data_IF_711924723268
#
_entry.id   IF_711924723268
#
_cell.length_a   1.000
_cell.length_b   1.000
_cell.length_c   1.000
_cell.angle_alpha   90.00
_cell.angle_beta   90.00
_cell.angle_gamma   90.00
#
_symmetry.space_group_name_H-M   'P 1'
#
loop_
_entity.id
_entity.type
_entity.pdbx_description
1 polymer ?
#
# COMPACT_ATOMS: atom_id res chain seq x y z
N UNK A 1 -20.50 -17.81 -0.78
CA UNK A 1 -20.82 -17.76 -1.97
C UNK A 1 -22.16 -17.10 -2.13
N UNK A 2 -22.98 -17.52 -1.04
CA UNK A 2 -24.31 -17.15 -1.51
C UNK A 2 -24.66 -15.13 -1.47
N UNK A 3 -23.82 -14.68 0.18
CA UNK A 3 -23.63 -13.96 0.30
C UNK A 3 -23.07 -12.90 -0.60
N UNK A 4 -22.53 -13.01 -1.63
CA UNK A 4 -21.92 -12.22 -2.42
C UNK A 4 -21.99 -12.77 -3.97
N UNK A 5 -23.86 -13.14 -4.14
CA UNK A 5 -24.45 -12.98 -5.11
C UNK A 5 -24.90 -12.14 -5.62
N UNK A 6 -24.76 -11.39 -7.01
CA UNK A 6 -25.04 -10.35 -7.31
C UNK A 6 -24.79 -8.89 -7.00
N UNK A 7 -23.36 -8.83 -6.07
CA UNK A 7 -22.64 -7.89 -5.93
C UNK A 7 -21.77 -7.62 -6.86
N UNK A 8 -21.46 -6.21 -6.75
CA UNK A 8 -20.57 -5.52 -7.93
C UNK A 8 -19.55 -4.94 -7.75
N UNK A 9 -19.34 -4.68 -6.60
CA UNK A 9 -18.12 -4.07 -5.68
C UNK A 9 -17.92 -4.76 -4.49
N UNK A 10 -17.26 -5.11 -3.88
CA UNK A 10 -16.68 -5.85 -1.97
C UNK A 10 -15.42 -4.71 -1.89
N UNK A 11 -15.66 -4.22 -0.49
CA UNK A 11 -14.84 -3.71 -0.15
C UNK A 11 -14.08 -4.66 1.16
N UNK A 12 -12.80 -5.03 1.38
CA UNK A 12 -12.26 -5.70 2.01
C UNK A 12 -11.38 -5.07 3.27
N UNK A 13 -12.21 -4.77 4.57
CA UNK A 13 -11.02 -3.70 5.46
C UNK A 13 -10.71 -4.95 6.40
N UNK A 14 -9.47 -4.60 7.20
CA UNK A 14 -8.70 -5.57 8.24
C UNK A 14 -7.58 -4.83 8.52
N UNK A 15 -7.53 -5.09 9.66
CA UNK A 15 -5.70 -4.91 10.48
C UNK A 15 -4.75 -6.08 9.91
N UNK A 16 -3.76 -5.90 9.33
CA UNK A 16 -3.00 -7.26 9.22
C UNK A 16 -1.85 -7.16 10.03
N UNK A 17 -1.70 -8.54 10.29
CA UNK A 17 -0.54 -9.24 11.34
C UNK A 17 -1.01 -9.94 12.29
N UNK A 18 -2.00 -9.64 12.37
CA UNK A 18 -3.15 -10.54 13.58
C UNK A 18 -3.91 -11.72 12.65
N UNK A 19 -3.91 -13.18 13.87
CA UNK A 19 -4.76 -14.09 13.20
C UNK A 19 -6.34 -14.15 12.16
N UNK A 20 -7.02 -13.39 12.62
CA UNK A 20 -8.54 -13.24 11.75
C UNK A 20 -8.62 -12.45 10.33
N UNK A 21 -7.94 -11.25 10.45
CA UNK A 21 -7.82 -10.31 9.36
C UNK A 21 -6.80 -10.82 8.09
N UNK A 22 -5.71 -11.27 8.35
CA UNK A 22 -4.52 -11.50 7.61
C UNK A 22 -4.99 -12.54 7.13
N UNK A 23 -6.04 -14.15 7.73
CA UNK A 23 -6.26 -15.44 6.98
C UNK A 23 -7.32 -15.07 6.36
N UNK A 24 -8.30 -14.47 7.24
CA UNK A 24 -9.72 -14.57 6.34
C UNK A 24 -9.80 -13.63 5.19
N UNK A 25 -9.27 -12.51 4.97
CA UNK A 25 -9.10 -11.47 3.96
C UNK A 25 -8.67 -11.89 2.71
N UNK A 26 -7.61 -12.47 2.51
CA UNK A 26 -7.37 -13.55 1.08
C UNK A 26 -8.18 -14.63 0.94
N UNK A 27 -8.92 -15.57 1.31
CA UNK A 27 -9.53 -16.45 1.61
C UNK A 27 -10.87 -15.69 0.77
N UNK A 28 -11.56 -14.41 1.20
CA UNK A 28 -13.13 -13.43 1.18
C UNK A 28 -12.54 -13.30 -0.56
N UNK A 29 -11.34 -12.84 -0.44
CA UNK A 29 -10.78 -12.01 -2.21
C UNK A 29 -10.75 -12.94 -2.79
N UNK A 30 -10.33 -14.46 -3.36
CA UNK A 30 -10.58 -15.38 -3.96
C UNK A 30 -12.24 -15.65 -4.15
N UNK A 31 -12.37 -15.65 -3.05
CA UNK A 31 -14.16 -15.58 -3.69
C UNK A 31 -14.86 -15.19 -4.59
N UNK A 32 -14.57 -13.14 -3.80
CA UNK A 32 -15.10 -12.77 -4.58
C UNK A 32 -14.36 -12.19 -6.18
N UNK A 33 -13.21 -12.66 -6.31
CA UNK A 33 -12.72 -13.06 -7.68
C UNK A 33 -12.97 -14.13 -8.83
N UNK A 34 -13.32 -15.00 -8.07
CA UNK A 34 -14.22 -16.25 -8.49
C UNK A 34 -15.62 -16.09 -9.29
N UNK A 35 -16.47 -14.97 -8.47
CA UNK A 35 -17.20 -14.10 -9.00
C UNK A 35 -17.80 -13.35 -9.49
N UNK A 36 -16.60 -12.68 -10.33
CA UNK A 36 -15.90 -11.32 -11.13
C UNK A 36 -16.11 -9.97 -10.22
N UNK A 37 -16.26 -9.78 -9.19
CA UNK A 37 -16.79 -8.84 -8.46
C UNK A 37 -15.39 -7.87 -8.17
N UNK A 38 -15.05 -6.94 -8.81
CA UNK A 38 -14.42 -5.79 -8.28
C UNK A 38 -14.33 -5.49 -7.04
N UNK A 39 -13.30 -5.99 -6.45
CA UNK A 39 -12.59 -6.01 -4.86
C UNK A 39 -11.57 -5.52 -4.91
N UNK A 40 -11.59 -4.48 -3.89
CA UNK A 40 -10.87 -3.29 -3.05
C UNK A 40 -10.47 -3.57 -1.48
N UNK A 41 -9.62 -3.71 -1.50
CA UNK A 41 -9.30 -3.87 0.08
C UNK A 41 -8.36 -2.88 0.72
N UNK A 42 -8.67 -2.22 1.90
CA UNK A 42 -8.45 -0.77 2.44
C UNK A 42 -7.67 -1.64 3.66
N UNK A 43 -6.45 -1.90 3.94
CA UNK A 43 -5.94 -2.40 5.25
C UNK A 43 -4.63 -1.39 5.64
N UNK A 44 -4.25 -1.67 7.03
CA UNK A 44 -3.54 -1.34 7.68
C UNK A 44 -2.24 -2.20 7.71
N UNK A 45 -1.27 -1.59 7.69
CA UNK A 45 0.61 -2.43 8.84
C UNK A 45 0.18 -2.00 10.26
N UNK A 46 0.82 -2.76 11.28
CA UNK A 46 0.81 -2.58 12.05
C UNK A 46 1.96 -1.36 12.94
N UNK A 47 1.70 -0.56 13.98
CA UNK A 47 2.73 -0.44 14.40
C UNK A 47 4.56 -1.00 14.40
N UNK A 48 5.53 -0.01 14.50
CA UNK A 48 6.48 -1.19 14.54
C UNK A 48 7.13 -1.21 16.19
N UNK A 49 5.72 -1.00 17.11
CA UNK A 49 6.07 -0.93 18.64
C UNK A 49 5.65 -2.38 18.62
N UNK A 50 4.57 -2.77 17.90
CA UNK A 50 3.58 -4.27 18.04
C UNK A 50 4.80 -5.04 17.74
N UNK A 51 5.80 -5.27 17.11
CA UNK A 51 7.06 -6.27 16.85
C UNK A 51 7.33 -6.64 15.60
N UNK A 52 7.99 -7.04 15.47
CA UNK A 52 8.80 -7.53 14.08
C UNK A 52 7.76 -8.64 13.30
N UNK A 53 7.71 -9.44 14.36
CA UNK A 53 6.79 -10.50 14.70
C UNK A 53 5.72 -10.32 13.44
N UNK A 54 4.74 -9.59 14.06
CA UNK A 54 3.72 -9.41 13.52
C UNK A 54 3.54 -8.54 12.39
N UNK A 55 4.97 -7.40 11.98
CA UNK A 55 5.10 -7.10 10.78
C UNK A 55 5.43 -8.06 9.82
N UNK A 56 5.77 -9.07 9.86
CA UNK A 56 6.29 -9.93 8.99
C UNK A 56 4.96 -10.66 8.65
N UNK A 57 4.05 -11.08 9.41
CA UNK A 57 3.07 -11.44 9.46
C UNK A 57 2.32 -11.02 7.93
N UNK A 58 2.28 -9.63 8.82
CA UNK A 58 1.06 -8.56 8.00
C UNK A 58 1.69 -8.75 6.42
N UNK A 59 3.27 -8.28 6.42
CA UNK A 59 3.58 -8.27 4.73
C UNK A 59 3.43 -9.62 4.21
N UNK A 60 3.10 -10.95 5.06
CA UNK A 60 2.95 -11.99 4.03
C UNK A 60 1.55 -11.99 3.66
N UNK A 61 0.66 -11.46 4.72
CA UNK A 61 -0.62 -11.56 4.19
C UNK A 61 -1.16 -10.58 3.53
N UNK A 62 -0.31 -9.65 3.10
CA UNK A 62 -0.51 -8.38 2.10
C UNK A 62 0.08 -9.05 0.50
N UNK A 63 1.07 -9.55 0.50
CA UNK A 63 1.42 -10.42 -0.54
C UNK A 63 0.70 -11.50 -0.53
N UNK A 64 -0.37 -11.92 -0.38
CA UNK A 64 -1.57 -12.83 -0.58
C UNK A 64 -2.30 -12.09 -0.87
N UNK A 65 -2.88 -11.50 -0.38
CA UNK A 65 -4.09 -10.17 -0.55
C UNK A 65 -3.66 -9.97 -1.91
N UNK A 66 -3.24 -8.99 -2.30
CA UNK A 66 -2.61 -8.24 -3.30
C UNK A 66 -2.54 -9.10 -4.91
N UNK A 67 -2.67 -10.24 -4.75
CA UNK A 67 -2.69 -11.29 -6.04
C UNK A 67 -4.30 -11.52 -6.07
N UNK A 68 -4.92 -11.25 -5.30
CA UNK A 68 -6.35 -11.79 -5.18
C UNK A 68 -7.40 -10.47 -5.55
N UNK A 69 -6.69 -9.43 -5.06
CA UNK A 69 -7.91 -7.86 -5.33
C UNK A 69 -7.10 -7.58 -6.59
N UNK A 70 -8.39 -6.36 -6.96
CA UNK A 70 -8.13 -5.63 -8.14
C UNK A 70 -7.43 -4.76 -7.38
N UNK A 71 -7.79 -3.56 -6.34
CA UNK A 71 -6.84 -2.89 -6.21
C UNK A 71 -6.89 -2.78 -4.03
N UNK A 72 -5.42 -2.06 -3.73
CA UNK A 72 -5.09 -2.79 -2.59
C UNK A 72 -4.48 -1.10 -1.70
N UNK A 73 -5.25 -0.57 -1.11
CA UNK A 73 -4.56 0.67 -0.43
C UNK A 73 -4.01 0.34 0.94
N UNK A 74 -3.18 0.34 1.03
CA UNK A 74 -2.18 0.11 2.55
C UNK A 74 -2.25 1.16 3.26
N UNK A 75 -2.64 1.31 4.69
CA UNK A 75 -2.44 1.92 5.28
C UNK A 75 -1.06 1.62 6.59
N UNK A 76 -0.09 2.36 6.23
CA UNK A 76 1.02 2.28 7.37
C UNK A 76 0.74 3.07 8.33
N UNK A 77 0.27 1.87 9.88
CA UNK A 77 -0.24 2.96 10.98
C UNK A 77 1.41 3.53 11.48
N UNK A 78 2.79 3.38 11.03
CA UNK A 78 3.42 4.00 11.46
C UNK A 78 3.56 5.55 10.81
N UNK A 79 3.41 5.59 9.92
CA UNK A 79 3.06 7.01 9.30
C UNK A 79 1.97 8.25 10.17
N UNK A 80 1.27 7.75 10.77
CA UNK A 80 0.03 8.65 11.86
C UNK A 80 1.00 9.02 12.96
N UNK A 81 2.14 8.55 13.32
CA UNK A 81 3.11 8.87 14.16
C UNK A 81 3.46 10.31 13.66
N UNK A 82 3.54 10.95 12.55
CA UNK A 82 3.38 12.47 11.84
C UNK A 82 2.48 13.35 12.30
N UNK A 83 1.27 12.93 12.28
CA UNK A 83 0.16 13.65 12.24
C UNK A 83 0.02 13.67 13.58
N UNK A 84 0.54 12.68 14.74
CA UNK A 84 0.28 12.30 16.38
C UNK A 84 1.11 13.45 17.34
N UNK A 85 0.12 13.87 18.07
CA UNK A 85 1.13 14.44 18.96
C UNK A 85 2.04 14.09 20.06
N UNK A 86 2.99 14.40 21.13
CA UNK A 86 3.64 13.79 22.08
C UNK A 86 2.44 13.35 23.08
N UNK A 87 1.61 13.97 23.06
CA UNK A 87 0.43 14.34 24.40
C UNK A 87 -0.62 12.59 23.71
N UNK A 88 -0.37 12.01 22.38
CA UNK A 88 -1.42 11.03 21.76
C UNK A 88 -1.20 9.63 22.42
N UNK A 89 -1.95 9.19 22.98
CA UNK A 89 -2.62 8.25 23.68
C UNK A 89 -2.40 6.67 23.21
N UNK A 90 -1.93 6.01 23.26
CA UNK A 90 -2.27 4.90 22.55
C UNK A 90 -3.67 4.67 22.13
N UNK A 91 -4.72 4.63 22.99
CA UNK A 91 -6.30 4.55 22.50
C UNK A 91 -6.21 5.80 21.33
N UNK A 92 -5.98 6.63 21.25
CA UNK A 92 -6.41 7.81 20.72
C UNK A 92 -5.25 7.34 18.92
N UNK A 93 -4.04 6.54 19.35
CA UNK A 93 -3.34 6.31 18.02
C UNK A 93 -4.04 4.97 17.24
N UNK A 94 -4.60 4.47 17.81
CA UNK A 94 -5.44 3.57 17.38
C UNK A 94 -6.62 3.63 16.38
N UNK A 95 -7.45 4.90 17.37
CA UNK A 95 -8.55 5.36 16.97
C UNK A 95 -8.29 6.16 15.77
N UNK A 96 -7.10 6.84 15.39
CA UNK A 96 -6.97 7.44 14.43
C UNK A 96 -6.66 6.71 13.10
N UNK A 97 -6.05 5.05 13.28
CA UNK A 97 -5.91 4.36 12.37
C UNK A 97 -7.20 3.65 12.22
N UNK A 98 -8.18 3.80 12.88
CA UNK A 98 -9.86 3.48 12.30
C UNK A 98 -10.11 4.57 11.60
N UNK A 99 -10.51 5.71 11.87
CA UNK A 99 -10.60 6.58 10.96
C UNK A 99 -10.08 6.92 9.51
N UNK A 100 -8.52 6.72 9.54
CA UNK A 100 -7.90 6.23 8.18
C UNK A 100 -8.57 5.53 7.18
N UNK A 101 -8.84 3.75 8.21
CA UNK A 101 -9.25 2.96 7.31
C UNK A 101 -10.77 3.62 6.62
N UNK A 102 -11.82 4.24 7.79
CA UNK A 102 -13.09 4.25 7.35
C UNK A 102 -13.54 5.70 6.91
N UNK A 103 -12.17 6.92 6.51
CA UNK A 103 -11.85 7.59 5.36
C UNK A 103 -11.45 6.81 3.92
N UNK A 104 -10.78 6.03 3.67
CA UNK A 104 -10.37 5.03 2.86
C UNK A 104 -11.30 4.48 2.45
N UNK A 105 -12.38 3.90 3.10
CA UNK A 105 -13.76 3.46 2.30
C UNK A 105 -14.80 4.87 1.79
N UNK A 106 -14.60 5.59 2.67
CA UNK A 106 -15.99 6.22 2.67
C UNK A 106 -15.43 7.48 1.08
N UNK A 107 -14.45 7.50 0.75
CA UNK A 107 -13.83 8.54 -0.14
C UNK A 107 -13.94 7.84 -1.59
N UNK A 108 -14.68 6.67 -1.29
CA UNK A 108 -14.69 6.01 -2.75
C UNK A 108 -16.42 6.31 -2.88
N UNK A 109 -16.57 5.33 -1.45
CA UNK A 109 -18.49 5.08 -1.73
C UNK A 109 -19.39 5.72 -1.88
N UNK A 110 -19.07 7.24 -0.52
CA UNK A 110 -19.80 8.51 -0.86
C UNK A 110 -19.81 9.15 -2.24
N UNK A 111 -19.33 8.90 -3.13
CA UNK A 111 -18.53 9.58 -4.44
C UNK A 111 -20.03 8.62 -5.55
N UNK A 112 -20.54 7.41 -5.04
CA UNK A 112 -21.56 6.05 -5.50
C UNK A 112 -22.91 6.27 -5.10
N UNK A 113 -22.97 6.62 -3.51
CA UNK A 113 -24.17 6.58 -2.68
C UNK A 113 -24.40 7.85 -2.31
N UNK A 114 -23.95 8.63 -2.13
CA UNK A 114 -24.30 10.18 -1.21
C UNK A 114 -24.34 11.10 -2.63
N UNK A 115 -25.78 11.87 -2.24
CA UNK A 115 -25.96 12.81 -3.84
C UNK A 115 -25.14 13.90 -3.75
N UNK A 116 -24.55 14.35 -4.75
CA UNK A 116 -23.46 15.64 -4.55
C UNK A 116 -23.40 16.24 -6.11
N UNK A 117 -22.60 17.34 -6.21
CA UNK A 117 -22.58 18.29 -7.25
C UNK A 117 -22.32 17.33 -8.59
N UNK A 118 -21.42 16.65 -8.50
CA UNK A 118 -20.70 15.82 -9.49
C UNK A 118 -20.40 14.20 -9.10
N UNK A 119 -21.84 13.24 -8.99
CA UNK A 119 -21.45 11.93 -8.69
C UNK A 119 -20.79 11.15 -9.34
N UNK A 120 -20.60 10.44 -9.02
CA UNK A 120 -19.37 8.86 -10.33
C UNK A 120 -20.45 7.39 -10.19
N UNK A 121 -20.58 7.22 -11.29
CA UNK A 121 -21.06 6.26 -11.93
C UNK A 121 -20.13 4.66 -11.55
N UNK A 122 -20.67 3.70 -11.33
CA UNK A 122 -19.70 2.38 -11.12
C UNK A 122 -18.70 1.99 -12.15
N UNK A 123 -19.15 2.51 -13.27
CA UNK A 123 -18.28 2.18 -14.37
C UNK A 123 -16.80 2.81 -14.29
N UNK A 124 -17.09 4.26 -13.39
CA UNK A 124 -16.08 5.47 -13.60
C UNK A 124 -14.92 4.64 -12.32
N UNK A 125 -15.57 4.48 -11.58
CA UNK A 125 -14.85 4.06 -10.25
C UNK A 125 -14.26 2.55 -10.97
N UNK A 126 -14.87 2.06 -11.26
CA UNK A 126 -14.45 0.32 -11.88
C UNK A 126 -12.98 0.83 -12.93
N UNK A 127 -13.35 1.70 -13.35
CA UNK A 127 -11.94 2.18 -14.90
C UNK A 127 -10.83 2.25 -13.80
N UNK A 128 -10.80 2.91 -12.58
CA UNK A 128 -9.65 3.58 -11.73
C UNK A 128 -8.91 2.39 -10.80
N UNK A 129 -10.19 1.44 -10.60
CA UNK A 129 -9.88 0.44 -9.60
C UNK A 129 -9.58 -0.90 -10.13
N UNK A 130 -9.74 -1.20 -11.08
CA UNK A 130 -9.55 -2.48 -11.91
C UNK A 130 -8.00 -2.92 -12.27
N UNK A 131 -7.73 -3.77 -11.43
CA UNK A 131 -6.59 -4.44 -11.29
C UNK A 131 -5.33 -3.00 -11.32
N UNK A 132 -5.60 -2.44 -10.60
CA UNK A 132 -4.41 -1.71 -10.56
C UNK A 132 -3.38 -1.76 -9.48
N UNK A 133 -3.81 -2.59 -8.77
CA UNK A 133 -2.49 -2.85 -7.81
C UNK A 133 -2.62 -2.20 -6.67
N UNK A 134 -1.34 -1.58 -5.76
CA UNK A 134 -1.18 -0.97 -5.33
C UNK A 134 -2.03 0.48 -5.15
N UNK A 135 -2.37 1.15 -4.32
CA UNK A 135 -3.07 2.27 -4.14
C UNK A 135 -2.89 3.03 -2.78
N UNK A 136 -2.62 4.37 -2.88
CA UNK A 136 -2.52 5.02 -1.60
C UNK A 136 -3.60 6.44 -1.62
N UNK A 137 -3.75 6.83 -0.23
CA UNK A 137 -5.10 7.76 -0.23
C UNK A 137 -4.17 9.13 0.94
N UNK A 138 -4.73 9.99 0.33
CA UNK A 138 -4.31 11.22 0.93
C UNK A 138 -5.48 12.16 1.32
N UNK A 139 -5.52 12.78 2.73
CA UNK A 139 -6.54 13.68 2.86
C UNK A 139 -6.18 14.91 3.52
N UNK A 140 -7.24 16.07 3.25
CA UNK A 140 -6.54 17.45 3.31
C UNK A 140 -7.66 17.95 3.63
N UNK A 141 -7.84 18.70 5.46
CA UNK A 141 -8.79 19.70 5.08
C UNK A 141 -8.66 20.85 5.62
N UNK A 142 -9.50 22.27 5.49
CA UNK A 142 -9.09 23.40 5.37
C UNK A 142 -10.14 24.36 5.49
N UNK A 143 -10.30 25.93 5.74
CA UNK A 143 -11.39 26.56 6.15
C UNK A 143 -11.17 28.03 5.62
N UNK A 144 -11.43 28.86 5.77
CA UNK A 144 -11.18 30.16 5.17
C UNK A 144 -11.16 30.49 3.84
N UNK A 145 -10.69 31.75 3.02
CA UNK A 145 -10.92 32.25 1.70
C UNK A 145 -10.18 31.38 0.97
N UNK A 146 -8.62 30.86 1.32
CA UNK A 146 -7.90 30.21 0.90
C UNK A 146 -7.68 28.24 1.10
N UNK A 147 -9.06 28.23 1.49
CA UNK A 147 -9.43 26.57 1.83
C UNK A 147 -9.41 25.35 0.62
N UNK A 148 -9.34 26.16 -0.65
CA UNK A 148 -9.47 25.06 -1.88
C UNK A 148 -7.89 24.88 -2.26
N UNK A 149 -6.58 25.55 -1.88
CA UNK A 149 -5.64 25.45 -1.81
C UNK A 149 -4.55 24.82 -1.03
N UNK A 150 -5.16 25.19 0.20
CA UNK A 150 -4.72 24.91 1.16
C UNK A 150 -5.43 23.11 1.71
N UNK A 151 -6.43 22.74 1.38
CA UNK A 151 -7.16 21.06 1.52
C UNK A 151 -6.42 20.19 0.53
N UNK A 152 -6.02 21.31 -0.78
CA UNK A 152 -5.45 20.29 -1.57
C UNK A 152 -3.97 20.01 -1.33
N UNK A 153 -3.60 20.50 -1.04
CA UNK A 153 -2.19 20.99 -0.86
C UNK A 153 -1.87 19.67 0.51
N UNK A 154 -2.91 19.83 1.65
CA UNK A 154 -2.79 19.02 2.69
C UNK A 154 -3.33 18.19 2.39
N UNK A 155 -3.91 17.19 1.26
CA UNK A 155 -4.24 16.18 0.49
C UNK A 155 -3.38 15.30 -0.08
N UNK A 156 -2.38 16.19 -0.69
CA UNK A 156 -1.11 15.76 -1.50
C UNK A 156 0.14 15.86 -0.43
N UNK A 157 0.14 16.43 0.72
CA UNK A 157 1.10 16.54 1.42
C UNK A 157 1.00 15.38 2.66
N UNK A 158 0.11 14.95 2.93
CA UNK A 158 -0.30 13.84 3.40
C UNK A 158 0.81 12.40 3.63
N UNK A 159 1.08 12.57 5.28
CA UNK A 159 2.05 11.51 5.63
C UNK A 159 2.13 9.90 5.08
N UNK A 160 0.77 9.66 4.73
CA UNK A 160 0.13 8.10 4.50
C UNK A 160 0.77 8.18 2.87
N UNK A 161 0.91 9.29 1.72
CA UNK A 161 1.23 9.35 0.86
C UNK A 161 3.07 9.42 0.36
N UNK A 162 3.45 9.92 1.55
CA UNK A 162 5.50 9.82 1.44
C UNK A 162 6.12 9.12 0.78
N UNK A 163 5.24 7.35 1.06
CA UNK A 163 6.51 6.71 0.51
C UNK A 163 6.53 6.08 -0.62
N UNK A 164 5.46 7.02 -1.67
CA UNK A 164 5.31 7.01 -2.99
C UNK A 164 4.77 8.67 -3.57
N UNK A 165 5.08 8.33 -4.86
CA UNK A 165 5.61 10.17 -5.65
C UNK A 165 4.19 9.93 -6.66
N UNK A 166 3.09 10.53 -6.34
CA UNK A 166 2.04 10.39 -7.14
C UNK A 166 2.31 10.42 -8.67
N UNK A 167 3.44 11.10 -9.43
CA UNK A 167 4.07 11.15 -10.26
C UNK A 167 4.24 9.71 -11.17
N UNK A 168 3.80 8.50 -10.41
CA UNK A 168 3.86 7.10 -10.62
C UNK A 168 2.47 6.70 -10.78
N UNK A 169 1.27 7.14 -10.30
CA UNK A 169 0.02 7.24 -10.63
C UNK A 169 -0.40 6.98 -11.82
N UNK A 170 -1.49 5.29 -12.21
CA UNK A 170 -1.73 5.91 -13.52
C UNK A 170 -3.62 6.17 -13.36
N UNK A 171 -4.32 6.16 -12.53
CA UNK A 171 -5.36 6.38 -11.73
C UNK A 171 -5.43 7.46 -10.81
N UNK A 172 -6.38 8.35 -10.54
CA UNK A 172 -6.27 9.42 -9.68
C UNK A 172 -8.00 9.63 -9.41
N UNK A 173 -8.34 9.54 -8.28
CA UNK A 173 -9.38 9.70 -8.05
C UNK A 173 -9.34 10.63 -6.86
N UNK A 174 -10.56 11.59 -7.29
CA UNK A 174 -10.53 13.24 -6.30
C UNK A 174 -11.94 13.05 -5.69
N UNK A 175 -12.41 13.19 -4.24
CA UNK A 175 -13.44 13.56 -3.39
C UNK A 175 -13.26 14.56 -2.96
N UNK A 176 -14.17 15.59 -3.27
CA UNK A 176 -14.13 17.01 -2.59
C UNK A 176 -15.56 16.74 -2.04
N UNK A 177 -15.17 17.21 -0.88
CA UNK A 177 -16.44 17.65 0.11
C UNK A 177 -16.82 18.89 0.82
N UNK A 178 -17.68 19.52 0.76
CA UNK A 178 -17.60 20.76 1.07
C UNK A 178 -19.14 21.31 1.86
N UNK A 179 -19.82 22.17 2.50
CA UNK A 179 -21.19 22.91 2.28
C UNK A 179 -21.29 23.32 1.17
N UNK A 180 -22.55 23.87 1.37
CA UNK A 180 -23.82 24.60 0.36
C UNK A 180 -23.02 25.71 -0.22
N UNK A 181 -22.26 26.12 0.56
CA UNK A 181 -20.94 27.36 -0.10
C UNK A 181 -20.17 26.90 -0.78
N UNK A 182 -19.71 25.55 -0.98
CA UNK A 182 -18.68 24.92 -1.96
C UNK A 182 -18.75 25.97 -3.17
N UNK A 183 -17.92 26.19 -4.10
CA UNK A 183 -17.94 27.28 -5.44
C UNK A 183 -17.26 26.20 -6.32
N UNK A 184 -17.75 26.45 -7.45
CA UNK A 184 -17.11 25.24 -8.54
C UNK A 184 -15.95 26.07 -9.17
N UNK A 185 -15.68 27.23 -8.79
CA UNK A 185 -14.67 27.97 -8.90
C UNK A 185 -13.17 27.22 -7.46
N UNK A 186 -13.68 26.92 -6.59
CA UNK A 186 -12.93 25.80 -5.24
C UNK A 186 -12.59 24.85 -6.15
N UNK A 187 -13.32 24.30 -6.70
CA UNK A 187 -13.69 22.81 -7.48
C UNK A 187 -12.72 22.80 -8.08
N UNK A 188 -12.52 23.48 -9.19
CA UNK A 188 -11.37 23.78 -10.37
C UNK A 188 -10.24 24.01 -9.91
N UNK A 189 -10.08 24.68 -8.93
CA UNK A 189 -8.45 25.18 -8.25
C UNK A 189 -7.96 24.28 -7.44
N UNK A 190 -9.20 23.11 -6.89
CA UNK A 190 -8.26 22.32 -6.10
C UNK A 190 -7.93 20.64 -6.78
N UNK A 191 -8.60 20.56 -8.03
CA UNK A 191 -8.44 19.75 -9.49
C UNK A 191 -7.46 20.10 -9.94
N UNK A 192 -7.05 21.42 -10.08
CA UNK A 192 -5.81 21.89 -10.73
C UNK A 192 -4.56 21.72 -10.02
N UNK A 193 -4.64 22.43 -8.80
CA UNK A 193 -3.91 22.00 -7.61
C UNK A 193 -2.90 20.46 -7.47
N UNK A 194 -4.29 19.30 -7.80
CA UNK A 194 -3.49 18.13 -7.55
C UNK A 194 -3.10 17.35 -8.72
N UNK A 195 -4.03 17.97 -9.98
CA UNK A 195 -2.94 17.41 -11.41
C UNK A 195 -1.90 17.86 -11.78
N UNK A 196 -1.62 19.10 -11.35
CA UNK A 196 -0.17 19.60 -11.65
C UNK A 196 0.69 18.56 -10.70
N UNK A 197 0.44 17.61 -9.73
CA UNK A 197 1.76 16.83 -8.79
C UNK A 197 1.32 15.13 -9.53
N UNK A 198 0.69 15.09 -10.54
CA UNK A 198 0.74 13.84 -11.22
C UNK A 198 0.68 13.98 -12.58
N UNK A 199 1.40 12.42 -13.26
CA UNK A 199 1.28 12.21 -14.60
C UNK A 199 0.47 12.82 -15.57
N UNK A 200 0.65 13.49 -16.80
CA UNK A 200 -0.51 14.03 -17.54
C UNK A 200 -0.75 12.70 -18.56
N UNK A 201 -0.37 11.89 -18.39
CA UNK A 201 -1.38 10.48 -18.86
C UNK A 201 -2.13 10.12 -17.83
N UNK A 202 -2.22 10.20 -16.42
CA UNK A 202 -3.23 9.77 -15.41
C UNK A 202 -4.29 10.01 -15.51
N UNK A 203 -5.45 9.11 -15.44
CA UNK A 203 -6.96 9.18 -15.79
C UNK A 203 -7.11 9.65 -14.46
N UNK A 204 -7.85 11.12 -14.57
CA UNK A 204 -8.37 11.48 -13.63
C UNK A 204 -9.55 11.66 -13.20
N UNK A 205 -10.56 11.22 -12.48
CA UNK A 205 -12.13 11.11 -11.85
C UNK A 205 -11.91 12.44 -10.86
N UNK A 206 -12.96 12.86 -10.96
CA UNK A 206 -13.21 13.73 -9.93
C UNK A 206 -14.78 14.08 -9.30
N UNK A 207 -15.30 13.66 -7.91
CA UNK A 207 -16.46 14.24 -7.75
C UNK A 207 -16.91 15.04 -6.28
N UNK A 208 -17.60 15.43 -6.26
CA UNK A 208 -18.28 16.46 -5.22
C UNK A 208 -19.18 16.10 -4.28
N UNK A 209 -19.38 16.25 -3.17
CA UNK A 209 -20.61 15.88 -2.17
C UNK A 209 -20.41 17.28 -1.18
N UNK A 210 -21.48 17.27 -1.37
CA UNK A 210 -22.54 17.89 -0.19
C UNK A 210 -22.12 17.48 1.35
N UNK A 211 -21.49 18.37 2.17
CA UNK A 211 -21.93 17.97 3.87
C UNK A 211 -22.04 19.24 4.63
N UNK A 212 -23.52 19.18 5.17
CA UNK A 212 -23.55 20.17 5.52
C UNK A 212 -22.96 21.00 7.18
N UNK A 213 -22.12 19.80 7.36
CA UNK A 213 -21.24 20.14 8.83
C UNK A 213 -20.28 20.88 8.17
N UNK A 214 -19.35 20.67 6.98
CA UNK A 214 -18.26 21.25 6.59
C UNK A 214 -18.75 23.11 6.38
N UNK A 215 -20.02 23.80 6.52
CA UNK A 215 -19.85 24.75 5.85
C UNK A 215 -18.85 25.71 6.54
N UNK A 216 -18.17 26.66 5.55
CA UNK A 216 -16.69 27.43 5.68
C UNK A 216 -15.66 26.53 5.57
N UNK A 217 -15.81 25.47 5.36
CA UNK A 217 -14.38 24.43 5.26
C UNK A 217 -14.88 23.42 3.91
N UNK A 218 -13.92 22.89 3.66
CA UNK A 218 -13.38 21.97 2.55
C UNK A 218 -13.04 20.56 2.64
N UNK A 219 -12.66 19.66 2.84
CA UNK A 219 -12.33 18.72 2.64
C UNK A 219 -12.12 18.19 1.57
N UNK A 220 -10.92 17.28 1.23
CA UNK A 220 -10.35 16.48 0.14
C UNK A 220 -9.81 15.51 0.35
N UNK A 221 -10.38 14.53 -0.50
CA UNK A 221 -9.70 13.16 -0.30
C UNK A 221 -9.36 12.22 -1.70
N UNK A 222 -7.92 11.91 -1.83
CA UNK A 222 -7.24 11.60 -3.54
C UNK A 222 -7.10 10.33 -2.84
N UNK A 223 -7.17 9.27 -3.72
CA UNK A 223 -6.69 8.01 -4.07
C UNK A 223 -6.17 7.92 -5.47
N UNK A 224 -5.16 7.30 -5.13
CA UNK A 224 -3.93 7.55 -6.54
C UNK A 224 -3.95 5.77 -6.18
N UNK A 225 -3.99 5.29 -7.89
CA UNK A 225 -3.61 3.97 -8.16
C UNK A 225 -2.95 3.78 -9.34
N UNK A 226 -2.49 2.40 -9.25
CA UNK A 226 -1.32 2.11 -10.06
C UNK A 226 -0.21 2.39 -9.64
N UNK A 227 0.32 2.34 -8.78
CA UNK A 227 1.43 2.98 -7.93
C UNK A 227 2.09 1.49 -8.21
N UNK A 228 3.15 1.58 -9.00
CA UNK A 228 4.15 0.29 -9.38
C UNK A 228 5.20 0.58 -8.50
N UNK A 229 5.59 -0.69 -7.05
CA UNK A 229 6.04 -0.53 -6.44
C UNK A 229 7.45 -1.30 -6.97
N UNK A 230 8.11 -1.03 -8.21
CA UNK A 230 9.51 -0.94 -8.86
C UNK A 230 10.32 0.11 -8.66
N UNK A 231 10.95 0.10 -7.61
CA UNK A 231 12.30 1.52 -6.99
C UNK A 231 12.39 1.68 -8.93
N UNK A 232 12.67 2.86 -9.44
CA UNK A 232 13.02 3.51 -11.10
C UNK A 232 14.55 2.92 -10.44
N UNK A 233 15.47 2.39 -11.11
CA UNK A 233 16.41 2.49 -11.03
C UNK A 233 16.88 4.02 -11.21
N UNK A 234 17.37 4.94 -10.55
CA UNK A 234 17.92 6.12 -10.42
C UNK A 234 19.24 5.72 -11.43
N UNK A 235 18.82 6.29 -13.24
CA UNK A 235 19.89 6.14 -13.49
C UNK A 235 21.04 7.04 -13.13
N UNK A 236 22.16 6.59 -12.43
CA UNK A 236 23.48 7.05 -12.03
C UNK A 236 23.88 7.52 -13.10
N UNK A 237 23.91 8.90 -13.58
CA UNK A 237 25.06 9.52 -14.70
C UNK A 237 26.38 8.63 -14.33
N UNK A 238 27.02 7.98 -14.49
CA UNK A 238 28.07 7.52 -14.74
C UNK A 238 28.70 8.50 -16.12
N UNK A 239 29.32 9.43 -14.96
CA UNK A 239 30.53 10.58 -15.99
C UNK A 239 31.67 9.53 -16.46
N UNK A 240 31.94 9.09 -17.21
CA UNK A 240 32.57 8.54 -18.26
C UNK A 240 33.81 9.43 -18.49
N UNK A 241 34.36 9.91 -17.73
CA UNK A 241 35.72 10.77 -17.81
C UNK A 241 36.63 9.89 -18.79
N UNK A 242 36.50 9.80 -20.01
CA UNK A 242 37.42 9.27 -20.74
C UNK A 242 38.46 10.02 -20.85
N UNK A 243 39.41 9.68 -20.19
CA UNK A 243 40.82 9.87 -19.92
C UNK A 243 41.54 9.66 -21.35
N UNK A 244 41.84 10.40 -22.63
CA UNK A 244 42.55 9.98 -23.34
C UNK A 244 44.03 10.34 -23.10
N UNK A 245 44.63 9.77 -23.30
CA UNK A 245 46.23 9.49 -23.01
C UNK A 245 46.51 8.41 -24.15
N UNK A 246 47.04 9.48 -25.25
CA UNK A 246 47.57 8.29 -26.46
C UNK A 246 49.04 8.22 -25.92
N UNK A 247 49.35 6.93 -26.18
CA UNK A 247 50.61 6.25 -26.37
C UNK A 247 50.87 5.29 -27.50
N UNK A 248 50.99 5.87 -28.29
CA UNK A 248 51.67 5.36 -29.78
C UNK A 248 53.12 4.57 -29.71
N UNK A 249 53.46 3.10 -30.07
CA UNK A 249 54.00 2.95 -30.34
C UNK A 249 53.86 0.90 -31.60
N UNK A 250 54.31 1.68 -32.80
CA UNK A 250 54.49 0.22 -33.71
C UNK A 250 54.93 -1.36 -33.26
N UNK A 251 54.71 -2.11 -34.27
CA UNK A 251 55.22 -3.07 -34.90
C UNK A 251 54.37 -4.93 -34.90
N UNK A 252 54.00 -4.43 -36.25
CA UNK A 252 54.49 -5.47 -37.36
C UNK A 252 54.12 -6.86 -37.07
N UNK A 253 53.23 -6.95 -38.30
CA UNK A 253 53.89 -8.38 -38.95
C UNK A 253 52.93 -9.93 -38.70
N UNK A 254 51.95 -10.30 -39.94
CA UNK A 254 51.88 -10.85 -41.06
C UNK A 254 51.23 -12.36 -40.32
N UNK A 255 50.02 -12.83 -41.53
CA UNK A 255 50.03 -13.79 -42.42
C UNK A 255 48.99 -14.72 -41.37
N UNK A 256 47.67 -14.99 -42.11
CA UNK A 256 47.26 -15.50 -43.10
C UNK A 256 46.73 -17.03 -43.24
N UNK A 257 45.22 -17.01 -43.44
CA UNK A 257 45.13 -18.05 -43.97
C UNK A 257 43.80 -18.85 -43.05
N UNK A 258 43.10 -20.05 -43.18
CA UNK A 258 42.48 -19.65 -44.26
C UNK A 258 40.89 -20.51 -44.06
N UNK A 259 40.08 -20.24 -44.57
CA UNK A 259 38.52 -20.85 -45.21
C UNK A 259 38.68 -22.00 -44.66
N UNK A 260 36.93 -22.51 -44.21
CA UNK A 260 35.83 -23.17 -44.91
C UNK A 260 34.78 -24.11 -43.56
N UNK A 261 33.98 -23.25 -44.14
CA UNK A 261 32.49 -24.43 -44.38
C UNK A 261 32.23 -25.22 -43.02
N UNK A 262 31.70 -25.65 -42.29
CA UNK A 262 30.68 -26.82 -42.79
C UNK A 262 29.16 -26.47 -41.85
N UNK A 263 28.33 -26.59 -42.12
CA UNK A 263 27.02 -26.96 -41.86
C UNK A 263 26.65 -28.35 -40.74
N UNK A 264 26.06 -28.08 -39.84
CA UNK A 264 24.58 -28.48 -39.72
C UNK A 264 24.30 -28.79 -37.71
N UNK A 265 23.17 -28.17 -37.60
CA UNK A 265 22.71 -29.16 -36.65
C UNK A 265 22.18 -29.74 -35.23
N UNK A 266 21.66 -29.00 -34.43
CA UNK A 266 20.48 -29.42 -33.25
C UNK A 266 21.57 -29.52 -31.80
N UNK A 267 20.35 -28.93 -31.31
CA UNK A 267 19.83 -29.46 -29.78
C UNK A 267 20.25 -29.16 -28.92
N UNK A 268 19.83 -27.88 -28.53
CA UNK A 268 19.42 -28.34 -26.67
C UNK A 268 20.68 -28.01 -25.67
N UNK A 269 20.88 -27.21 -24.97
CA UNK A 269 20.33 -27.23 -23.36
C UNK A 269 20.16 -25.99 -22.90
N UNK A 270 19.11 -25.25 -22.36
CA UNK A 270 19.30 -24.05 -20.99
C UNK A 270 19.22 -24.65 -19.52
N UNK A 271 21.46 -24.56 -19.12
CA UNK A 271 21.19 -25.07 -18.00
C UNK A 271 20.81 -23.72 -17.31
N UNK A 272 19.69 -24.41 -16.76
CA UNK A 272 18.44 -23.71 -15.79
C UNK A 272 20.08 -23.73 -14.18
N UNK A 273 20.35 -22.79 -13.91
CA UNK A 273 20.77 -22.84 -12.70
C UNK A 273 19.87 -22.37 -11.09
N UNK A 274 19.72 -24.21 -10.97
CA UNK A 274 19.02 -24.18 -9.87
C UNK A 274 19.88 -24.32 -8.81
N UNK A 275 19.80 -22.71 -7.92
CA UNK A 275 19.89 -22.93 -6.14
C UNK A 275 19.65 -23.83 -5.75
N UNK A 276 19.92 -24.58 -4.65
CA UNK A 276 19.36 -25.54 -3.77
C UNK A 276 18.24 -25.11 -3.08
N UNK A 277 17.18 -25.57 -3.64
CA UNK A 277 15.99 -25.38 -2.41
C UNK A 277 16.19 -26.33 -1.20
N UNK A 278 16.48 -25.63 0.01
CA UNK A 278 16.74 -26.60 1.09
C UNK A 278 15.02 -27.09 1.15
N UNK A 279 14.96 -28.49 1.34
CA UNK A 279 13.42 -29.35 1.60
C UNK A 279 13.92 -29.19 3.20
N UNK A 280 12.76 -28.48 3.98
CA UNK A 280 12.75 -29.18 5.38
C UNK A 280 11.95 -29.91 5.53
N UNK A 281 12.07 -31.01 6.18
CA UNK A 281 11.00 -32.13 6.36
C UNK A 281 10.14 -32.01 7.19
N UNK A 282 8.62 -32.20 7.30
CA UNK A 282 7.83 -31.92 7.85
C UNK A 282 8.10 -32.36 9.39
N UNK A 283 8.57 -33.10 9.65
CA UNK A 283 8.87 -33.58 10.31
C UNK A 283 9.84 -33.13 11.54
N UNK A 284 10.73 -32.25 10.75
CA UNK A 284 11.95 -31.02 11.49
C UNK A 284 10.99 -29.45 12.32
N UNK A 285 10.13 -29.62 11.29
CA UNK A 285 9.32 -28.59 11.05
C UNK A 285 8.53 -28.32 12.30
N UNK A 286 7.93 -29.79 12.53
CA UNK A 286 6.97 -29.90 13.85
C UNK A 286 7.65 -30.31 15.24
N UNK A 287 9.02 -30.14 14.93
CA UNK A 287 10.27 -30.81 15.96
C UNK A 287 10.21 -28.80 17.15
N UNK A 288 10.42 -27.84 15.77
CA UNK A 288 10.90 -26.79 16.26
C UNK A 288 9.39 -26.01 16.77
N UNK A 289 8.66 -26.66 16.01
CA UNK A 289 7.17 -26.29 16.70
C UNK A 289 7.14 -26.60 18.46
N UNK A 290 7.19 -27.56 18.48
CA UNK A 290 6.65 -28.78 20.02
C UNK A 290 7.86 -27.81 20.71
N UNK A 291 9.29 -27.65 20.46
CA UNK A 291 10.15 -27.03 20.64
C UNK A 291 9.65 -25.72 21.47
N UNK A 292 9.46 -24.94 20.29
CA UNK A 292 9.02 -23.59 20.97
C UNK A 292 8.01 -23.31 21.77
N UNK A 293 6.58 -24.29 21.72
CA UNK A 293 5.59 -24.09 22.75
C UNK A 293 6.16 -24.58 24.18
N UNK A 294 7.26 -25.64 24.56
CA UNK A 294 7.51 -26.07 25.68
C UNK A 294 8.44 -24.54 26.17
N UNK A 295 8.94 -23.76 25.59
CA UNK A 295 10.05 -23.08 25.40
C UNK A 295 8.78 -21.86 26.23
N UNK A 296 7.91 -21.71 25.56
CA UNK A 296 6.67 -20.56 25.44
C UNK A 296 6.18 -20.68 27.30
N UNK A 297 5.54 -21.76 27.50
CA UNK A 297 5.14 -22.85 28.39
C UNK A 297 5.88 -22.60 30.12
N UNK A 298 7.38 -22.78 29.50
CA UNK A 298 8.57 -22.75 30.93
C UNK A 298 8.62 -21.18 31.38
N UNK A 299 8.93 -19.99 29.82
CA UNK A 299 8.50 -19.00 30.05
C UNK A 299 7.45 -18.40 30.84
N UNK A 300 6.18 -18.71 30.60
CA UNK A 300 5.00 -18.47 31.60
C UNK A 300 4.86 -19.04 32.93
N UNK A 301 5.69 -20.21 32.98
CA UNK A 301 5.66 -21.09 34.31
C UNK A 301 6.71 -20.08 35.37
N UNK A 302 7.62 -19.53 34.86
CA UNK A 302 8.97 -18.73 35.52
C UNK A 302 8.22 -17.38 35.73
N UNK A 303 7.37 -17.08 34.82
CA UNK A 303 6.62 -15.56 35.49
C UNK A 303 5.71 -15.26 35.75
N UNK A 304 4.90 -16.51 36.45
CA UNK A 304 3.93 -16.98 37.50
C UNK A 304 4.58 -17.19 38.78
N UNK A 305 5.87 -17.71 38.48
CA UNK A 305 6.33 -18.03 40.33
C UNK A 305 7.59 -16.63 40.76
N UNK A 306 7.88 -16.00 40.29
CA UNK A 306 8.48 -14.68 40.04
C UNK A 306 6.91 -13.68 40.74
N UNK A 307 5.95 -13.39 40.18
CA UNK A 307 4.83 -12.79 40.88
C UNK A 307 3.96 -13.88 41.89
N UNK A 308 4.40 -15.37 42.78
CA UNK A 308 3.69 -15.78 43.57
C UNK A 308 4.94 -15.08 44.54
N UNK A 309 6.42 -15.28 44.49
CA UNK A 309 7.36 -14.94 45.57
C UNK A 309 7.62 -13.38 45.61
N UNK A 310 6.61 -12.59 44.42
CA UNK A 310 6.83 -10.88 44.74
C UNK A 310 5.23 -10.52 45.74
N UNK A 311 4.39 -11.72 45.67
CA UNK A 311 3.07 -11.13 46.38
C UNK A 311 3.23 -11.93 47.94
N UNK A 312 4.20 -13.03 47.99
CA UNK A 312 4.41 -13.71 49.27
C UNK A 312 5.15 -12.62 50.32
N UNK A 313 6.10 -12.05 49.39
CA UNK A 313 7.03 -10.95 50.12
C UNK A 313 6.48 -9.64 50.48
N UNK A 314 5.27 -9.35 49.58
CA UNK A 314 3.91 -8.23 49.96
C UNK A 314 3.66 -8.37 51.10
N UNK A 315 3.31 -9.63 51.34
CA UNK A 315 2.21 -9.88 52.45
C UNK A 315 2.93 -9.79 53.61
N UNK A 316 4.03 -10.35 53.86
CA UNK A 316 4.87 -10.95 54.91
C UNK A 316 5.78 -9.36 55.18
N UNK A 317 5.39 -7.87 54.74
CA UNK A 317 5.73 -6.88 55.18
C UNK A 317 4.65 -6.34 56.27
#
# INVERSE_FOLDING_TARGET
MERLEGTNMLFITAGMGGGTGTGAAPVIARVAKELGILTVAVVTKPFQFEGAGRMRIAEQGLKELECLVDTTIVIPNQNLFRVADEKTTFADAFAMADEVLHAGVRSITDLMVVPGLINLDFADVKTIMNNMGRAMMGTGQASGENRAIDCARAAVANPLLDDYSLDGAKGLLINITGGTDLTLHEVDKITNEIREQVHPDADVIVGSIFDESLEGSARVSVVATGLDTTPRPTKSVIDLHVSTNAVMSNSSTSQSENIQSIRSENTDSVEASSEPYVYIDETEEARLAEEAEQARIAEEARIAEEARIAEEARIAE
#
